data_IF_084584257329
#
_entry.id   IF_084584257329
#
_cell.length_a   1.000
_cell.length_b   1.000
_cell.length_c   1.000
_cell.angle_alpha   90.00
_cell.angle_beta   90.00
_cell.angle_gamma   90.00
#
_symmetry.space_group_name_H-M   'P 1'
#
loop_
_entity.id
_entity.type
_entity.pdbx_description
1 polymer ?
#
# COMPACT_ATOMS: atom_id res chain seq x y z
N UNK A 1 3.96 13.83 14.69
CA UNK A 1 4.76 13.49 13.56
C UNK A 1 4.35 11.62 13.74
N UNK A 2 3.91 10.72 13.07
CA UNK A 2 3.65 9.29 13.52
C UNK A 2 5.06 8.56 12.97
N UNK A 3 4.80 7.43 13.90
CA UNK A 3 6.29 6.68 14.23
C UNK A 3 5.77 5.47 13.67
N UNK A 4 6.66 4.71 12.67
CA UNK A 4 6.80 3.58 12.21
C UNK A 4 7.87 2.64 12.76
N UNK A 5 7.55 1.53 13.54
CA UNK A 5 8.33 0.25 13.55
C UNK A 5 9.50 0.24 13.07
N UNK A 6 10.46 -0.60 13.38
CA UNK A 6 11.33 -0.63 12.48
C UNK A 6 11.12 -2.27 11.60
N UNK A 7 10.48 -3.39 12.29
CA UNK A 7 9.80 -4.02 10.98
C UNK A 7 8.97 -3.64 9.84
N UNK A 8 8.17 -3.37 10.47
CA UNK A 8 7.09 -2.39 9.62
C UNK A 8 7.83 -1.21 8.03
N UNK A 9 8.43 -0.60 8.33
CA UNK A 9 9.69 0.08 7.68
C UNK A 9 10.64 -0.54 6.54
N UNK A 10 11.04 -1.97 7.64
CA UNK A 10 12.23 -2.75 6.80
C UNK A 10 10.94 -3.33 5.49
N UNK A 11 10.20 -3.99 6.20
CA UNK A 11 8.87 -4.62 5.02
C UNK A 11 8.69 -3.66 4.09
N UNK A 12 8.13 -2.35 4.42
CA UNK A 12 7.86 -1.82 3.42
C UNK A 12 9.14 -1.26 2.21
N UNK A 13 10.38 -0.87 2.72
CA UNK A 13 11.35 -0.52 2.36
C UNK A 13 11.76 -2.02 0.94
N UNK A 14 11.65 -3.05 1.52
CA UNK A 14 11.72 -4.22 0.51
C UNK A 14 10.63 -4.01 -0.34
N UNK A 15 9.26 -4.03 -0.45
CA UNK A 15 8.43 -3.83 -1.57
C UNK A 15 9.05 -2.85 -1.82
N UNK A 16 9.05 -1.64 -1.77
CA UNK A 16 8.99 -0.64 -2.75
C UNK A 16 9.87 -0.65 -3.72
N UNK A 17 11.77 -1.27 -2.95
CA UNK A 17 12.33 -1.11 -3.74
C UNK A 17 12.51 -2.61 -5.15
N UNK A 18 11.16 -3.12 -4.75
CA UNK A 18 10.69 -4.38 -6.01
C UNK A 18 9.75 -4.08 -6.82
N UNK A 19 9.08 -2.98 -6.72
CA UNK A 19 8.43 -2.15 -7.49
C UNK A 19 8.83 -2.54 -9.16
N UNK A 20 8.04 -2.82 -9.59
CA UNK A 20 8.21 -2.40 -11.32
C UNK A 20 8.26 -1.70 -11.88
N UNK A 21 9.97 -1.17 -12.67
CA UNK A 21 9.96 0.30 -13.33
C UNK A 21 9.17 0.93 -14.16
N UNK A 22 8.41 0.34 -14.90
CA UNK A 22 7.22 0.83 -15.82
C UNK A 22 5.94 0.91 -14.75
N UNK A 23 5.86 0.55 -13.67
CA UNK A 23 4.62 1.04 -12.53
C UNK A 23 5.10 2.42 -12.69
N UNK A 24 4.43 3.24 -12.80
CA UNK A 24 4.03 4.89 -12.05
C UNK A 24 3.41 4.60 -10.93
N UNK A 25 4.32 4.59 -9.50
CA UNK A 25 3.50 5.05 -8.86
C UNK A 25 3.23 6.94 -8.47
N UNK A 26 2.43 7.47 -7.96
CA UNK A 26 2.59 8.52 -7.67
C UNK A 26 2.86 8.88 -6.17
N UNK A 27 2.00 8.03 -5.70
CA UNK A 27 1.75 7.96 -3.90
C UNK A 27 2.11 6.51 -3.66
N UNK A 28 2.64 5.92 -2.10
CA UNK A 28 2.32 5.22 -1.42
C UNK A 28 1.86 5.29 0.08
N UNK A 29 1.30 5.18 0.40
CA UNK A 29 0.56 5.11 1.77
C UNK A 29 0.39 3.91 2.73
N UNK A 30 0.93 4.26 3.46
CA UNK A 30 0.36 2.82 4.59
C UNK A 30 -0.55 3.13 5.83
N UNK A 31 -1.18 2.52 5.49
CA UNK A 31 -2.42 2.75 6.51
C UNK A 31 -3.43 1.58 7.66
N UNK A 32 -4.27 1.25 8.13
CA UNK A 32 -4.84 0.32 9.15
C UNK A 32 -3.89 0.14 10.07
N UNK A 33 -3.60 -1.06 10.55
CA UNK A 33 -3.46 -1.01 12.14
C UNK A 33 -1.81 -0.83 12.21
N UNK A 34 -0.70 -1.05 11.13
CA UNK A 34 0.70 -0.69 11.45
C UNK A 34 0.41 0.80 11.33
N UNK A 35 -0.06 1.54 10.32
CA UNK A 35 -0.23 2.94 10.24
C UNK A 35 -0.93 3.70 11.98
N UNK A 36 -1.46 2.82 12.30
CA UNK A 36 -2.20 3.82 13.98
C UNK A 36 -1.34 3.15 14.89
N UNK A 37 -0.17 2.34 14.67
CA UNK A 37 0.61 2.27 16.49
C UNK A 37 0.16 0.49 16.60
N UNK A 38 -1.24 0.22 15.88
CA UNK A 38 -1.62 -1.07 16.71
C UNK A 38 -1.77 -2.59 16.07
N UNK A 39 -1.20 -2.50 15.22
CA UNK A 39 -0.17 -3.87 14.65
C UNK A 39 0.53 -4.74 15.96
N UNK A 40 0.03 -5.64 15.16
CA UNK A 40 0.58 -7.02 16.51
C UNK A 40 2.19 -7.53 15.38
N UNK A 41 3.08 -8.59 15.74
CA UNK A 41 3.73 -8.98 14.47
C UNK A 41 3.09 -9.68 13.52
N UNK A 42 2.28 -10.30 13.50
CA UNK A 42 1.46 -11.12 12.48
C UNK A 42 0.39 -10.13 11.69
N UNK A 43 0.62 -9.00 11.90
CA UNK A 43 -0.45 -8.28 11.18
C UNK A 43 -0.08 -7.28 9.78
N UNK A 44 -0.70 -7.91 8.51
CA UNK A 44 -0.87 -7.22 7.62
C UNK A 44 -0.51 -5.95 7.41
N UNK A 45 0.78 -5.52 6.61
CA UNK A 45 0.77 -4.14 6.66
C UNK A 45 0.03 -4.29 4.75
N UNK A 46 -1.17 -2.77 5.04
CA UNK A 46 -1.88 -2.40 4.28
C UNK A 46 -1.54 -1.12 3.53
N UNK A 47 -0.99 -1.43 2.38
CA UNK A 47 -0.31 0.09 1.92
C UNK A 47 -0.92 0.08 0.14
N UNK A 48 -1.54 1.25 -0.09
CA UNK A 48 -2.41 1.62 -1.07
C UNK A 48 -1.27 2.27 -1.91
N UNK A 49 -1.35 2.13 -3.18
CA UNK A 49 -0.09 2.62 -4.23
C UNK A 49 -1.60 3.48 -5.29
N UNK A 50 -1.22 4.77 -5.12
CA UNK A 50 -1.64 5.33 -5.88
C UNK A 50 -1.00 5.89 -7.33
N UNK A 51 -1.51 5.16 -8.54
CA UNK A 51 -1.01 4.70 -9.96
C UNK A 51 -1.36 5.21 -10.74
N UNK A 52 -0.80 5.21 -11.98
CA UNK A 52 -1.53 5.85 -13.66
C UNK A 52 -2.62 5.68 -13.87
N UNK A 53 -3.39 6.51 -14.72
CA UNK A 53 -4.71 5.62 -14.70
C UNK A 53 -4.62 4.26 -15.69
N UNK A 54 -5.32 3.81 -15.74
CA UNK A 54 -5.42 2.04 -16.56
C UNK A 54 -4.35 0.75 -15.65
N UNK A 55 -3.80 1.15 -14.83
CA UNK A 55 -2.60 0.69 -14.02
C UNK A 55 -3.10 -0.33 -12.73
N UNK A 56 -4.71 0.28 -12.41
CA UNK A 56 -5.40 -0.07 -11.11
C UNK A 56 -5.64 -1.62 -11.40
N UNK A 57 -5.81 -2.16 -12.47
CA UNK A 57 -6.37 -3.76 -12.69
C UNK A 57 -5.89 -4.87 -11.87
N UNK A 58 -6.31 -5.98 -12.50
CA UNK A 58 -6.00 -7.22 -12.17
C UNK A 58 -4.39 -8.06 -12.22
N UNK A 59 -3.98 -7.29 -13.47
CA UNK A 59 -2.50 -7.57 -13.85
C UNK A 59 -1.71 -6.90 -12.77
N UNK A 60 -2.27 -5.81 -12.89
CA UNK A 60 -0.61 -5.55 -11.55
C UNK A 60 -1.20 -5.46 -10.35
N UNK A 61 -2.57 -5.90 -9.86
CA UNK A 61 -2.65 -6.30 -8.30
C UNK A 61 -2.29 -7.90 -8.24
N UNK A 62 -2.04 -8.79 -9.24
CA UNK A 62 -1.43 -10.16 -9.44
C UNK A 62 -0.10 -9.65 -8.99
N UNK A 63 0.62 -8.95 -9.97
CA UNK A 63 1.93 -8.98 -9.63
C UNK A 63 2.75 -7.92 -8.55
N UNK A 64 1.81 -6.77 -7.93
CA UNK A 64 2.09 -6.43 -6.63
C UNK A 64 1.85 -7.72 -5.37
N UNK A 65 0.89 -8.45 -5.79
CA UNK A 65 0.85 -9.65 -4.81
C UNK A 65 2.08 -11.08 -4.97
N UNK A 66 2.61 -11.05 -5.86
CA UNK A 66 3.89 -11.86 -5.96
C UNK A 66 4.93 -11.27 -5.16
N UNK A 67 4.95 -9.86 -5.49
CA UNK A 67 6.21 -9.28 -4.69
C UNK A 67 5.67 -9.14 -3.22
N UNK A 68 4.68 -9.19 -3.28
CA UNK A 68 4.05 -8.97 -1.53
C UNK A 68 4.53 -10.20 -1.14
N UNK A 69 4.36 -11.65 -1.50
CA UNK A 69 4.66 -12.52 -1.23
C UNK A 69 6.11 -13.10 -1.15
N UNK A 70 7.42 -12.68 -2.00
CA UNK A 70 8.42 -12.43 -1.31
C UNK A 70 9.09 -11.53 -0.50
N UNK A 71 8.50 -10.20 -0.04
CA UNK A 71 8.73 -9.88 0.93
C UNK A 71 8.47 -10.70 2.32
N UNK A 72 6.90 -11.19 2.26
CA UNK A 72 7.11 -11.74 3.53
C UNK A 72 7.55 -12.84 3.69
N UNK A 73 8.23 -13.60 2.40
CA UNK A 73 9.44 -14.53 3.12
C UNK A 73 11.14 -14.25 3.70
N UNK A 74 11.21 -12.97 3.18
CA UNK A 74 12.16 -12.17 3.57
C UNK A 74 12.29 -11.62 5.06
N UNK A 75 10.85 -10.61 5.15
CA UNK A 75 10.62 -10.25 6.18
C UNK A 75 9.57 -10.60 7.32
N UNK A 76 8.63 -11.86 6.69
CA UNK A 76 7.88 -12.19 7.75
C UNK A 76 6.89 -11.40 8.17
N UNK A 77 6.72 -10.48 7.05
CA UNK A 77 5.34 -9.33 7.30
C UNK A 77 4.63 -9.39 5.67
N UNK A 78 3.43 -10.14 5.57
CA UNK A 78 2.97 -9.54 4.27
C UNK A 78 2.21 -8.37 4.27
N UNK A 79 2.67 -7.76 3.22
CA UNK A 79 2.09 -6.57 2.49
C UNK A 79 1.06 -6.70 1.71
N UNK A 80 -0.37 -6.10 2.06
CA UNK A 80 -1.17 -6.55 1.78
C UNK A 80 -1.37 -4.46 0.99
N UNK A 81 -1.02 -4.98 -0.95
CA UNK A 81 -0.86 -3.79 -1.79
C UNK A 81 -2.36 -3.80 -1.93
N UNK A 82 -2.68 -2.49 -2.31
CA UNK A 82 -3.98 -1.96 -3.34
C UNK A 82 -3.77 -1.47 -4.16
N UNK A 83 -3.99 -1.38 -5.72
CA UNK A 83 -3.78 -0.09 -6.53
C UNK A 83 -5.00 0.77 -6.81
N UNK A 84 -4.49 2.07 -6.53
CA UNK A 84 -5.66 2.80 -6.39
C UNK A 84 -5.41 3.78 -7.74
N UNK A 85 -6.08 4.16 -9.22
CA UNK A 85 -6.13 5.00 -9.81
C UNK A 85 -5.88 6.11 -9.26
N UNK A 86 -4.81 7.42 -9.77
CA UNK A 86 -4.91 8.64 -9.63
C UNK A 86 -6.46 9.60 -10.04
N UNK A 87 -7.00 9.12 -10.75
CA UNK A 87 -8.28 9.43 -10.49
C UNK A 87 -9.60 9.13 -9.74
N UNK A 88 -8.96 8.60 -9.21
CA UNK A 88 -10.03 7.92 -7.98
C UNK A 88 -9.55 8.27 -6.74
N UNK A 89 -8.33 8.69 -6.52
CA UNK A 89 -7.26 8.73 -5.81
C UNK A 89 -8.27 10.77 -5.20
N UNK A 90 -7.81 11.47 -6.67
CA UNK A 90 -8.63 12.57 -6.56
C UNK A 90 -9.76 12.84 -6.21
N UNK A 91 -10.53 12.12 -6.98
CA UNK A 91 -12.05 12.21 -6.93
C UNK A 91 -12.92 10.90 -6.31
N UNK A 92 -12.91 10.67 -5.02
CA UNK A 92 -13.13 9.70 -4.08
C UNK A 92 -14.63 9.14 -4.21
N UNK A 93 -15.56 10.45 -4.46
CA UNK A 93 -16.83 10.21 -4.97
C UNK A 93 -16.87 9.36 -6.38
N UNK A 94 -16.51 9.07 -6.61
CA UNK A 94 -16.43 8.41 -8.29
C UNK A 94 -15.68 6.84 -8.02
N UNK A 95 -15.87 6.40 -6.68
CA UNK A 95 -14.92 5.19 -6.11
C UNK A 95 -16.14 4.44 -5.48
N UNK A 96 -16.07 2.63 -6.08
CA UNK A 96 -17.38 2.23 -4.98
C UNK A 96 -17.06 2.33 -3.63
N UNK A 97 -16.39 2.61 -3.10
CA UNK A 97 -16.84 2.83 -1.62
C UNK A 97 -15.43 3.73 -1.40
N UNK A 98 -16.19 5.29 -1.12
CA UNK A 98 -15.46 6.37 -1.23
C UNK A 98 -14.86 6.31 0.53
N UNK A 99 -15.76 5.65 1.27
CA UNK A 99 -15.45 6.13 2.75
C UNK A 99 -14.03 5.73 2.94
N UNK A 100 -13.64 4.01 2.00
CA UNK A 100 -12.27 3.50 2.28
C UNK A 100 -10.89 4.84 1.63
N UNK A 101 -11.29 5.20 0.73
CA UNK A 101 -10.47 6.26 0.38
C UNK A 101 -9.80 7.40 0.95
N UNK A 102 -11.28 8.40 1.74
CA UNK A 102 -11.08 9.37 2.57
C UNK A 102 -10.33 8.55 4.25
N UNK A 103 -10.25 7.47 4.55
CA UNK A 103 -9.57 6.82 5.94
C UNK A 103 -8.36 6.97 5.12
N UNK A 104 -7.75 6.24 4.55
CA UNK A 104 -6.74 6.27 4.05
C UNK A 104 -5.67 7.49 4.13
N UNK A 105 -6.53 8.28 3.45
CA UNK A 105 -6.20 9.89 3.45
C UNK A 105 -6.05 10.37 4.87
N UNK A 106 -6.81 10.08 5.64
CA UNK A 106 -7.09 10.25 6.99
C UNK A 106 -6.35 9.66 7.89
N UNK A 107 -5.84 8.56 7.98
CA UNK A 107 -5.19 8.05 8.53
C UNK A 107 -3.85 7.55 8.12
N UNK A 108 -3.51 7.23 7.00
CA UNK A 108 -2.24 6.96 6.40
C UNK A 108 -1.14 7.91 6.58
N UNK A 109 -0.37 7.03 6.67
CA UNK A 109 1.02 7.71 6.20
C UNK A 109 2.01 7.26 4.70
N UNK A 110 2.44 8.75 4.73
CA UNK A 110 3.14 8.66 2.85
C UNK A 110 4.67 7.87 2.98
N UNK A 111 4.41 7.57 2.17
CA UNK A 111 6.12 6.41 2.68
C UNK A 111 7.37 6.84 1.07
#
# INVERSE_FOLDING_TARGET
>A
MKFLDPDTEAAERAFLARLPEDLRVELAILYGSRARGEGRPDSDADVALIVAEGADGWQTAGQLAELAYYVFLETGIFIQPVPISISNWLHPERFPRPGFLRNVAREGIVL
#
